data_IF_932500263906
#
_entry.id   IF_932500263906
#
_cell.length_a   1.000
_cell.length_b   1.000
_cell.length_c   1.000
_cell.angle_alpha   90.00
_cell.angle_beta   90.00
_cell.angle_gamma   90.00
#
_symmetry.space_group_name_H-M   'P 1'
#
loop_
_entity.id
_entity.type
_entity.pdbx_description
1 polymer ?
#
# COMPACT_ATOMS: atom_id res chain seq x y z
N UNK A 1 17.65 -12.44 20.58
CA UNK A 1 16.15 -13.62 21.02
C UNK A 1 15.00 -12.89 20.73
N UNK A 2 14.74 -11.76 20.59
CA UNK A 2 13.53 -11.23 19.85
C UNK A 2 12.76 -11.68 18.65
N UNK A 3 13.19 -12.50 18.07
CA UNK A 3 13.11 -13.03 16.48
C UNK A 3 11.34 -13.71 16.98
N UNK A 4 10.82 -14.37 18.14
CA UNK A 4 9.69 -15.25 17.91
C UNK A 4 8.21 -14.23 18.37
N UNK A 5 8.28 -12.97 19.11
CA UNK A 5 7.49 -11.65 19.73
C UNK A 5 7.12 -11.42 18.20
N UNK A 6 7.97 -11.29 17.34
CA UNK A 6 7.19 -10.27 15.82
C UNK A 6 6.95 -11.48 15.29
N UNK A 7 7.01 -12.34 15.15
CA UNK A 7 6.20 -13.34 14.30
C UNK A 7 5.19 -13.84 14.95
N UNK A 8 4.95 -13.75 15.63
CA UNK A 8 3.62 -13.66 16.58
C UNK A 8 2.39 -12.53 15.63
N UNK A 9 3.25 -11.33 16.02
CA UNK A 9 2.06 -10.22 15.73
C UNK A 9 2.10 -10.63 14.08
N UNK A 10 2.85 -10.46 13.24
CA UNK A 10 2.49 -10.31 12.06
C UNK A 10 1.63 -11.35 11.81
N UNK A 11 1.77 -12.91 11.89
CA UNK A 11 0.68 -13.80 11.85
C UNK A 11 -0.93 -13.88 12.06
N UNK A 12 -1.03 -12.69 13.80
CA UNK A 12 -1.90 -11.83 13.79
C UNK A 12 -2.73 -11.20 12.52
N UNK A 13 -1.74 -10.40 12.38
CA UNK A 13 -2.03 -9.45 10.99
C UNK A 13 -2.19 -10.08 10.03
N UNK A 14 -1.43 -11.32 9.82
CA UNK A 14 -1.87 -12.19 8.26
C UNK A 14 -3.66 -12.94 8.55
N UNK A 15 -4.10 -13.30 9.70
CA UNK A 15 -4.79 -13.64 9.51
C UNK A 15 -6.38 -12.94 9.14
N UNK A 16 -6.42 -11.75 9.90
CA UNK A 16 -7.29 -10.90 9.18
C UNK A 16 -7.39 -10.34 7.38
N UNK A 17 -6.26 -10.53 7.10
CA UNK A 17 -5.99 -10.81 5.66
C UNK A 17 -6.78 -11.76 5.21
N UNK A 18 -6.65 -13.26 5.48
CA UNK A 18 -7.03 -14.15 4.97
C UNK A 18 -8.95 -14.09 5.19
N UNK A 19 -9.20 -13.35 6.12
CA UNK A 19 -10.76 -13.13 6.06
C UNK A 19 -11.19 -12.15 5.28
N UNK A 20 -10.31 -11.05 5.29
CA UNK A 20 -10.74 -10.41 4.31
C UNK A 20 -10.31 -10.98 3.12
N UNK A 21 -9.21 -11.62 2.28
CA UNK A 21 -9.37 -12.36 0.97
C UNK A 21 -10.57 -13.16 0.45
N UNK A 22 -11.23 -14.25 2.11
CA UNK A 22 -12.39 -14.58 1.67
C UNK A 22 -13.76 -14.19 1.32
N UNK A 23 -13.86 -12.75 2.02
CA UNK A 23 -14.82 -12.22 1.55
C UNK A 23 -14.47 -11.34 0.24
N UNK A 24 -13.53 -11.62 -0.76
CA UNK A 24 -13.22 -10.43 -1.27
C UNK A 24 -13.11 -9.10 -2.07
N UNK A 25 -12.48 -8.48 0.00
CA UNK A 25 -12.81 -7.49 0.36
C UNK A 25 -11.32 -6.89 0.19
N UNK A 26 -10.69 -5.65 -0.57
CA UNK A 26 -9.54 -5.04 -0.57
C UNK A 26 -9.03 -4.20 0.48
N UNK A 27 -8.28 -4.79 1.54
CA UNK A 27 -7.48 -4.38 2.48
C UNK A 27 -6.87 -3.09 2.54
N UNK A 28 -7.50 -2.02 2.29
CA UNK A 28 -6.64 -0.67 1.82
C UNK A 28 -5.74 -0.18 3.34
N UNK A 29 -5.61 -0.20 4.64
CA UNK A 29 -5.43 0.40 5.79
C UNK A 29 -5.79 -1.19 6.41
N UNK A 30 -4.37 -1.40 7.60
CA UNK A 30 -4.57 -1.97 8.66
C UNK A 30 -4.48 -1.42 10.17
N UNK A 31 -5.78 -0.74 11.19
CA UNK A 31 -5.25 0.02 12.04
C UNK A 31 -5.59 -0.89 13.29
N UNK A 32 -5.18 -0.30 14.56
CA UNK A 32 -5.64 -0.88 16.30
C UNK A 32 -6.50 -0.09 16.06
N UNK A 33 -7.39 -0.24 16.97
CA UNK A 33 -8.59 0.25 17.53
C UNK A 33 -8.17 1.31 18.46
N UNK A 34 -7.09 1.70 19.42
CA UNK A 34 -7.09 2.64 19.96
C UNK A 34 -6.18 3.66 19.30
N UNK A 35 -5.71 3.64 18.22
CA UNK A 35 -5.42 4.67 17.84
C UNK A 35 -6.60 5.25 16.46
N UNK A 36 -7.00 4.51 15.79
CA UNK A 36 -8.24 4.70 15.04
C UNK A 36 -9.46 5.95 16.13
N UNK A 37 -9.72 4.99 17.50
CA UNK A 37 -10.05 6.06 18.30
C UNK A 37 -9.88 7.20 18.67
N UNK A 38 -8.85 7.52 19.24
CA UNK A 38 -7.92 8.50 19.37
C UNK A 38 -7.63 9.57 18.26
N UNK A 39 -8.00 9.05 16.98
CA UNK A 39 -7.64 10.04 15.71
C UNK A 39 -9.59 10.71 15.74
N UNK A 40 -10.37 9.96 15.80
CA UNK A 40 -11.81 10.92 16.07
C UNK A 40 -11.93 11.40 17.26
N UNK A 41 -11.77 11.18 18.30
CA UNK A 41 -11.87 11.35 19.79
C UNK A 41 -11.25 12.84 19.88
N UNK A 42 -9.87 13.12 19.27
CA UNK A 42 -9.23 14.39 18.85
C UNK A 42 -10.29 15.45 17.85
N UNK A 43 -11.31 15.19 17.55
CA UNK A 43 -12.51 15.83 17.01
C UNK A 43 -13.40 16.34 16.88
N UNK A 44 -13.54 15.42 18.61
CA UNK A 44 -14.88 15.66 19.58
C UNK A 44 -14.16 16.60 20.71
N UNK A 45 -13.13 16.83 20.90
CA UNK A 45 -12.25 17.62 22.01
C UNK A 45 -11.79 18.87 21.31
N UNK A 46 -11.51 19.86 22.28
CA UNK A 46 -10.82 20.87 22.20
C UNK A 46 -9.54 21.38 23.30
N UNK A 47 -8.35 22.48 23.07
CA UNK A 47 -7.08 22.26 23.62
C UNK A 47 -7.68 21.88 25.36
N UNK A 48 -8.23 22.20 25.43
CA UNK A 48 -8.48 22.02 27.28
C UNK A 48 -8.05 20.23 27.94
N UNK A 49 -7.31 20.45 28.97
CA UNK A 49 -7.15 19.24 29.81
C UNK A 49 -8.39 18.46 29.94
N UNK A 50 -8.59 17.70 29.06
CA UNK A 50 -10.06 17.12 28.71
C UNK A 50 -9.57 15.37 28.84
N UNK A 51 -10.44 14.35 30.17
CA UNK A 51 -10.99 13.40 30.32
C UNK A 51 -11.51 12.57 29.18
N UNK A 52 -11.07 11.68 28.75
CA UNK A 52 -11.51 11.03 27.36
C UNK A 52 -12.44 9.26 28.08
N UNK A 53 -13.57 9.12 28.50
CA UNK A 53 -14.10 7.57 28.90
C UNK A 53 -14.79 6.96 27.53
N UNK A 54 -14.22 6.12 26.94
CA UNK A 54 -14.63 5.23 25.61
C UNK A 54 -15.08 3.87 26.07
N UNK A 55 -16.22 3.18 26.76
CA UNK A 55 -16.86 2.26 27.07
C UNK A 55 -17.29 1.34 26.12
N UNK A 56 -16.59 0.31 25.83
CA UNK A 56 -16.80 -1.21 24.63
C UNK A 56 -17.55 -1.46 25.35
N UNK A 57 -17.12 -3.03 24.60
CA UNK A 57 -18.46 -4.49 25.15
C UNK A 57 -17.26 -4.95 26.06
N UNK A 58 -16.34 -5.09 26.05
CA UNK A 58 -15.47 -5.91 27.05
C UNK A 58 -14.55 -4.64 27.65
N UNK A 59 -14.06 -3.43 26.93
CA UNK A 59 -13.15 -2.83 27.54
C UNK A 59 -13.67 -1.58 28.06
N UNK A 60 -13.13 -0.57 28.49
CA UNK A 60 -13.23 0.94 28.36
C UNK A 60 -12.04 1.53 28.29
N UNK A 61 -11.53 2.13 27.32
CA UNK A 61 -9.92 3.30 27.05
C UNK A 61 -10.97 4.38 27.67
N UNK A 62 -9.94 4.93 28.76
CA UNK A 62 -9.72 6.15 29.44
C UNK A 62 -8.18 7.12 28.71
N UNK A 63 -8.35 8.13 28.25
CA UNK A 63 -7.96 8.77 27.72
C UNK A 63 -7.59 9.85 28.50
N UNK A 64 -6.15 11.06 28.08
CA UNK A 64 -6.43 11.91 29.14
C UNK A 64 -5.82 12.65 27.61
N UNK A 65 -6.06 14.06 27.61
CA UNK A 65 -5.70 14.84 26.24
C UNK A 65 -5.49 16.50 27.33
N UNK A 66 -4.32 16.93 26.76
CA UNK A 66 -4.11 18.34 26.89
C UNK A 66 -3.36 18.83 25.58
N UNK A 67 -3.74 20.28 25.03
CA UNK A 67 -3.87 20.62 23.95
C UNK A 67 -4.21 19.51 22.47
N UNK A 68 -5.12 19.01 22.83
CA UNK A 68 -5.46 18.50 22.21
C UNK A 68 -4.68 16.87 21.43
N UNK A 69 -3.62 16.92 22.49
CA UNK A 69 -2.34 15.82 22.35
C UNK A 69 -2.77 15.05 23.52
N UNK A 70 -2.68 13.45 23.22
CA UNK A 70 -2.91 11.95 24.20
C UNK A 70 -1.41 11.98 24.80
N UNK A 71 -2.04 12.33 26.36
CA UNK A 71 -1.10 12.01 27.40
C UNK A 71 -0.94 11.02 27.78
N UNK A 72 -1.82 10.09 28.16
CA UNK A 72 -2.16 9.05 28.81
C UNK A 72 -3.53 8.27 28.25
N UNK A 73 -3.26 7.02 27.89
CA UNK A 73 -4.36 5.98 27.93
C UNK A 73 -3.92 5.32 28.82
N UNK A 74 -4.97 4.40 28.88
CA UNK A 74 -5.37 3.09 29.46
C UNK A 74 -6.62 2.43 29.06
N UNK A 75 -6.69 1.15 29.20
CA UNK A 75 -7.50 -0.37 29.29
C UNK A 75 -7.66 -0.76 30.12
N UNK A 76 -9.12 -0.92 30.19
CA UNK A 76 -9.92 -1.02 31.48
C UNK A 76 -10.63 -2.70 31.37
N UNK A 77 -9.87 -3.72 31.64
CA UNK A 77 -11.35 -5.31 31.02
C UNK A 77 -12.45 -4.83 31.62
N UNK A 78 -13.21 -3.69 31.33
CA UNK A 78 -14.64 -3.51 32.03
C UNK A 78 -15.63 -3.35 31.04
N UNK A 79 -16.13 -3.34 30.81
CA UNK A 79 -17.56 -2.97 29.47
C UNK A 79 -18.80 -2.86 29.53
N UNK A 80 -19.58 -2.55 28.69
CA UNK A 80 -20.55 -3.19 28.61
C UNK A 80 -21.46 -4.64 28.99
N UNK A 81 -20.60 -5.86 28.39
CA UNK A 81 -20.57 -6.93 29.20
C UNK A 81 -20.65 -7.61 30.55
N UNK A 82 -19.70 -6.49 31.16
CA UNK A 82 -19.84 -6.68 32.36
C UNK A 82 -21.03 -6.24 33.18
N UNK A 83 -21.86 -5.34 33.16
CA UNK A 83 -22.86 -4.67 33.36
C UNK A 83 -24.00 -5.77 33.10
N UNK A 84 -24.07 -6.06 31.81
CA UNK A 84 -25.04 -7.03 31.63
C UNK A 84 -24.80 -8.68 32.11
N UNK A 85 -23.68 -8.86 32.37
CA UNK A 85 -23.32 -9.90 33.31
C UNK A 85 -24.13 -10.09 34.45
N UNK A 86 -23.64 -8.39 35.66
CA UNK A 86 -24.44 -8.35 36.61
C UNK A 86 -25.85 -8.25 36.93
N UNK A 87 -26.17 -8.06 35.42
CA UNK A 87 -27.93 -7.84 35.29
C UNK A 87 -28.62 -9.37 35.61
N UNK A 88 -27.89 -10.39 34.31
CA UNK A 88 -28.03 -11.75 33.86
C UNK A 88 -27.86 -12.43 35.70
N UNK A 89 -26.96 -12.19 36.10
CA UNK A 89 -26.40 -13.00 37.72
C UNK A 89 -27.33 -12.36 38.77
N UNK A 90 -28.19 -10.82 38.98
CA UNK A 90 -28.86 -10.50 39.89
C UNK A 90 -30.56 -10.94 39.64
N UNK A 91 -30.67 -11.16 38.21
CA UNK A 91 -32.49 -11.48 37.81
C UNK A 91 -32.34 -12.28 37.99
N UNK A 92 -31.54 -13.75 37.49
CA UNK A 92 -31.61 -14.68 37.43
C UNK A 92 -32.12 -15.11 35.64
N UNK A 93 -31.54 -13.70 34.56
CA UNK A 93 -31.75 -14.31 33.53
C UNK A 93 -30.75 -14.53 32.15
N UNK A 94 -31.08 -14.69 31.00
CA UNK A 94 -29.74 -14.76 30.34
C UNK A 94 -29.41 -13.80 29.69
N UNK A 95 -28.17 -14.04 29.48
CA UNK A 95 -27.19 -13.01 28.99
C UNK A 95 -28.23 -12.18 28.15
N UNK A 96 -29.00 -12.86 26.82
CA UNK A 96 -29.29 -11.75 26.03
C UNK A 96 -30.40 -11.09 26.28
N UNK A 97 -31.39 -11.92 27.50
CA UNK A 97 -32.46 -11.00 28.06
C UNK A 97 -31.41 -9.64 29.17
N UNK A 98 -30.98 -9.53 29.44
CA UNK A 98 -30.03 -8.84 30.66
C UNK A 98 -29.37 -7.50 29.47
N UNK A 99 -28.79 -7.98 27.90
CA UNK A 99 -28.33 -7.28 27.01
C UNK A 99 -30.20 -6.39 26.95
N UNK A 100 -30.81 -6.99 27.13
CA UNK A 100 -32.46 -6.41 26.44
C UNK A 100 -32.87 -5.33 27.39
N UNK A 101 -32.52 -5.73 28.38
CA UNK A 101 -33.13 -5.06 29.84
C UNK A 101 -32.10 -3.62 29.95
N UNK A 102 -30.30 -4.22 30.07
CA UNK A 102 -29.85 -3.03 29.41
C UNK A 102 -29.76 -1.96 28.50
N UNK A 103 -30.49 -2.41 27.75
CA UNK A 103 -31.04 -1.26 26.57
C UNK A 103 -32.08 -0.51 26.93
N UNK A 104 -33.27 -1.28 27.22
CA UNK A 104 -34.45 -0.25 27.46
C UNK A 104 -34.80 0.09 28.64
N UNK A 105 -33.80 -0.74 29.94
CA UNK A 105 -34.15 -0.25 31.47
C UNK A 105 -32.83 0.68 31.60
N UNK A 106 -33.77 2.10 32.92
CA UNK A 106 -32.50 2.20 33.83
C UNK A 106 -32.13 1.37 34.92
N UNK A 107 -31.36 0.12 35.00
CA UNK A 107 -30.95 -0.64 35.84
C UNK A 107 -29.82 0.57 37.07
N UNK A 108 -29.07 1.35 36.63
CA UNK A 108 -28.06 2.21 37.43
C UNK A 108 -28.78 3.04 38.44
N UNK A 109 -28.57 3.08 39.55
CA UNK A 109 -28.62 3.92 40.61
C UNK A 109 -27.86 5.23 40.83
N UNK A 110 -28.34 6.11 41.50
CA UNK A 110 -27.40 7.62 41.32
C UNK A 110 -26.33 7.54 42.24
N UNK A 111 -25.98 6.57 42.91
CA UNK A 111 -24.97 6.58 43.77
C UNK A 111 -24.42 4.40 44.00
N UNK A 112 -22.89 4.61 44.03
CA UNK A 112 -22.81 3.53 44.98
C UNK A 112 -23.19 3.31 46.54
N UNK A 113 -23.56 4.20 46.93
CA UNK A 113 -23.99 4.22 48.57
C UNK A 113 -25.23 3.67 48.62
N UNK A 114 -25.96 3.62 47.52
CA UNK A 114 -27.35 2.45 47.61
C UNK A 114 -27.62 1.15 47.65
N UNK A 115 -25.76 0.56 47.53
CA UNK A 115 -25.83 -0.85 47.65
C UNK A 115 -26.15 -1.57 47.08
N UNK A 116 -26.74 -1.03 45.84
CA UNK A 116 -27.04 -2.37 44.11
C UNK A 116 -25.95 -2.91 44.06
N UNK A 117 -26.30 -4.28 43.63
CA UNK A 117 -25.30 -4.95 43.20
C UNK A 117 -24.78 -4.57 41.47
N UNK A 118 -25.76 -4.10 40.91
CA UNK A 118 -25.23 -4.10 39.42
C UNK A 118 -24.78 -2.61 39.55
N UNK A 119 -25.16 -1.41 40.34
CA UNK A 119 -24.32 -0.65 39.94
C UNK A 119 -23.42 -0.87 41.13
N UNK A 120 -23.46 -1.58 41.80
CA UNK A 120 -21.91 -1.91 42.50
C UNK A 120 -20.55 -2.19 41.46
N UNK A 121 -21.12 -3.20 40.49
CA UNK A 121 -20.29 -3.46 39.43
C UNK A 121 -19.76 -2.81 38.81
N UNK A 122 -19.97 -1.51 38.79
CA UNK A 122 -19.24 0.00 38.17
C UNK A 122 -18.19 0.35 39.40
N UNK A 123 -17.92 -0.17 40.23
CA UNK A 123 -16.84 0.13 41.29
C UNK A 123 -15.54 0.14 41.32
N UNK A 124 -15.25 -1.01 40.15
CA UNK A 124 -14.09 -1.34 39.53
C UNK A 124 -13.62 -0.05 38.63
N UNK A 125 -14.25 0.35 37.77
CA UNK A 125 -14.52 0.89 36.61
C UNK A 125 -14.31 2.32 36.89
N UNK A 126 -15.40 3.18 38.06
CA UNK A 126 -15.36 4.18 38.81
C UNK A 126 -13.74 4.92 39.67
N UNK A 127 -13.02 3.65 39.93
CA UNK A 127 -11.94 3.60 40.75
C UNK A 127 -10.78 3.25 39.56
N UNK A 128 -10.97 2.64 38.52
CA UNK A 128 -9.61 2.91 37.83
C UNK A 128 -9.82 3.89 36.86
N UNK A 129 -11.23 4.98 36.99
CA UNK A 129 -10.74 6.27 36.43
C UNK A 129 -10.47 7.09 37.34
N UNK A 130 -10.75 7.41 38.80
CA UNK A 130 -10.03 8.04 39.41
C UNK A 130 -8.66 7.59 39.62
N UNK A 131 -7.82 6.74 39.38
CA UNK A 131 -6.38 5.98 39.72
C UNK A 131 -5.84 6.68 38.25
N UNK A 132 -6.03 6.74 37.19
CA UNK A 132 -5.66 7.30 35.75
C UNK A 132 -5.67 9.09 36.28
N UNK A 133 -6.78 9.61 36.99
CA UNK A 133 -6.91 11.32 37.11
C UNK A 133 -5.69 11.23 38.06
N UNK A 134 -6.04 10.69 39.14
CA UNK A 134 -4.40 10.58 40.16
C UNK A 134 -3.31 10.67 39.63
N UNK A 135 -2.93 9.80 39.10
CA UNK A 135 -2.11 9.78 38.26
C UNK A 135 -1.34 10.63 37.43
N UNK A 136 -2.04 10.96 36.70
CA UNK A 136 -1.76 12.39 35.57
C UNK A 136 -1.76 14.00 36.58
N UNK A 137 -2.46 13.92 37.36
CA UNK A 137 -2.50 15.29 38.65
C UNK A 137 -1.13 14.82 39.13
N UNK A 138 -0.83 13.78 39.45
CA UNK A 138 0.81 13.98 39.97
C UNK A 138 1.99 13.98 39.60
N UNK A 139 1.43 13.73 38.26
CA UNK A 139 3.06 14.18 37.19
C UNK A 139 2.38 15.38 36.67
N UNK A 140 1.66 15.94 36.58
CA UNK A 140 1.27 17.58 36.21
C UNK A 140 0.69 18.16 37.12
N UNK A 141 1.39 18.84 37.88
CA UNK A 141 0.46 19.49 39.28
C UNK A 141 -0.24 20.89 38.62
N UNK A 142 0.56 21.03 37.73
CA UNK A 142 0.12 22.25 37.22
C UNK A 142 -1.28 22.60 36.06
N UNK A 143 -1.36 21.51 35.47
CA UNK A 143 -2.54 20.73 34.90
C UNK A 143 -3.73 20.32 35.75
N UNK A 144 -5.15 20.66 35.45
CA UNK A 144 -6.00 20.38 36.04
C UNK A 144 -6.73 19.91 35.02
N UNK A 145 -7.33 18.87 35.03
CA UNK A 145 -8.37 18.13 34.18
C UNK A 145 -9.90 18.66 34.44
N UNK A 146 -10.24 19.66 33.45
CA UNK A 146 -11.21 20.90 33.27
C UNK A 146 -12.52 19.93 32.82
N UNK A 147 -12.62 18.73 31.46
CA UNK A 147 -13.52 18.71 30.97
C UNK A 147 -13.28 16.62 30.95
N UNK A 148 -14.56 16.20 31.30
CA UNK A 148 -14.77 15.02 30.82
C UNK A 148 -15.48 14.95 29.47
N UNK A 149 -15.29 13.88 28.90
CA UNK A 149 -16.33 13.51 28.18
C UNK A 149 -16.57 11.40 27.92
N UNK A 150 -17.23 11.38 27.72
CA UNK A 150 -18.30 10.05 27.00
C UNK A 150 -18.40 9.53 26.08
N UNK A 151 -18.24 8.46 25.31
CA UNK A 151 -18.82 8.23 24.40
C UNK A 151 -18.81 6.14 24.73
N UNK A 152 -19.87 5.76 24.26
CA UNK A 152 -20.31 4.39 24.44
C UNK A 152 -20.04 4.12 22.87
N UNK A 153 -18.88 2.73 22.59
CA UNK A 153 -19.49 1.85 21.35
C UNK A 153 -20.82 1.21 21.46
N UNK A 154 -22.10 1.50 20.53
CA UNK A 154 -23.37 0.33 20.38
C UNK A 154 -24.09 1.42 21.43
N UNK A 155 -25.21 0.75 21.88
CA UNK A 155 -26.26 1.55 22.97
C UNK A 155 -25.98 1.50 24.18
N UNK A 156 -25.91 2.90 24.43
CA UNK A 156 -25.67 4.17 25.78
C UNK A 156 -26.26 3.06 26.97
N UNK A 157 -25.31 2.84 28.26
CA UNK A 157 -26.33 2.77 29.23
C UNK A 157 -26.46 3.80 30.12
N UNK A 158 -28.03 3.69 30.43
CA UNK A 158 -28.68 5.10 31.04
C UNK A 158 -28.07 5.14 32.28
N UNK A 159 -28.04 6.58 32.73
CA UNK A 159 -27.51 7.31 33.65
C UNK A 159 -25.89 7.20 34.12
N UNK A 160 -25.14 6.79 33.09
CA UNK A 160 -23.77 5.64 33.43
C UNK A 160 -23.03 7.22 33.66
N UNK A 161 -23.13 8.48 32.76
CA UNK A 161 -22.57 9.50 32.79
C UNK A 161 -22.69 10.57 34.29
N UNK A 162 -24.02 10.05 34.39
CA UNK A 162 -24.50 10.61 36.04
C UNK A 162 -23.79 9.98 36.95
N UNK A 163 -24.12 8.68 37.13
CA UNK A 163 -23.43 8.05 38.27
C UNK A 163 -21.75 8.11 38.23
N UNK A 164 -21.17 8.24 37.23
CA UNK A 164 -19.86 7.87 37.22
C UNK A 164 -18.91 10.06 37.22
N UNK A 165 -19.85 10.47 36.85
CA UNK A 165 -19.90 12.22 37.23
C UNK A 165 -19.90 12.08 38.56
N UNK A 166 -21.24 11.43 39.68
CA UNK A 166 -21.22 12.04 40.90
C UNK A 166 -19.52 11.30 41.58
N UNK A 167 -19.55 10.19 41.66
CA UNK A 167 -18.37 9.03 42.48
C UNK A 167 -16.96 9.98 41.71
N UNK A 168 -17.11 10.27 40.73
CA UNK A 168 -15.51 10.82 40.20
C UNK A 168 -15.11 12.39 40.57
N UNK A 169 -16.62 12.86 41.07
CA UNK A 169 -16.36 14.62 41.32
C UNK A 169 -16.58 15.67 39.78
N UNK A 170 -16.14 14.87 38.57
CA UNK A 170 -16.02 15.70 37.71
C UNK A 170 -17.17 15.46 36.68
N UNK A 171 -17.75 16.18 36.41
CA UNK A 171 -19.23 16.37 35.20
C UNK A 171 -18.90 15.54 33.61
N UNK A 172 -19.29 14.74 33.32
CA UNK A 172 -19.08 14.38 32.08
C UNK A 172 -20.15 14.54 31.48
N UNK A 173 -19.73 15.06 30.56
CA UNK A 173 -20.64 15.34 29.17
C UNK A 173 -20.62 13.78 28.18
N UNK A 174 -21.79 13.52 27.74
CA UNK A 174 -21.75 12.56 26.67
C UNK A 174 -21.85 13.00 25.48
N UNK A 175 -21.35 12.10 24.79
CA UNK A 175 -21.07 12.10 23.13
C UNK A 175 -21.87 11.41 22.72
N UNK A 176 -23.28 12.14 22.07
CA UNK A 176 -23.70 11.93 21.37
C UNK A 176 -24.49 12.30 19.83
N UNK A 177 -23.11 12.90 19.20
CA UNK A 177 -23.26 13.05 18.21
C UNK A 177 -21.94 13.26 17.48
N UNK A 178 -21.46 13.03 16.47
CA UNK A 178 -19.81 13.24 16.51
C UNK A 178 -19.61 14.31 15.68
N UNK A 179 -18.57 15.35 16.11
CA UNK A 179 -18.47 16.49 15.39
C UNK A 179 -17.55 15.99 13.55
N UNK A 180 -17.85 16.71 13.16
CA UNK A 180 -17.21 16.78 11.59
C UNK A 180 -17.38 15.18 11.09
N UNK A 181 -18.38 14.55 11.38
CA UNK A 181 -19.37 13.25 10.83
C UNK A 181 -20.22 13.66 10.15
N UNK A 182 -20.26 13.00 9.04
CA UNK A 182 -21.62 13.45 8.44
C UNK A 182 -22.05 11.90 7.76
N UNK A 183 -23.75 12.01 8.18
CA UNK A 183 -24.15 10.46 7.83
C UNK A 183 -24.21 10.70 6.15
N UNK A 184 -24.37 10.12 5.60
CA UNK A 184 -25.05 9.96 4.06
C UNK A 184 -26.05 9.40 3.83
N UNK A 185 -27.40 9.93 3.31
CA UNK A 185 -28.61 10.02 3.65
C UNK A 185 -28.97 8.32 2.94
N UNK A 186 -27.91 7.19 2.19
CA UNK A 186 -28.17 6.01 2.10
C UNK A 186 -27.72 5.25 2.92
N UNK A 187 -27.04 5.69 4.12
CA UNK A 187 -26.88 4.84 5.30
C UNK A 187 -28.25 4.42 6.24
N UNK A 188 -29.33 5.83 6.19
CA UNK A 188 -30.73 5.16 7.26
C UNK A 188 -30.29 4.96 8.31
N UNK A 189 -29.44 5.72 9.22
CA UNK A 189 -28.74 5.45 10.56
C UNK A 189 -28.77 7.16 11.13
N UNK A 190 -29.34 7.02 12.48
CA UNK A 190 -28.87 8.50 12.97
C UNK A 190 -27.47 8.72 13.60
N UNK A 191 -27.24 10.06 13.62
CA UNK A 191 -25.67 10.48 14.29
C UNK A 191 -25.25 9.93 15.42
N UNK A 192 -26.83 9.55 16.20
CA UNK A 192 -26.02 9.02 17.83
C UNK A 192 -26.05 7.36 17.30
N UNK A 193 -26.51 6.93 16.54
CA UNK A 193 -26.13 5.52 16.30
C UNK A 193 -24.80 5.52 15.56
N UNK A 194 -23.93 6.37 14.81
CA UNK A 194 -23.13 6.56 14.42
C UNK A 194 -21.47 6.90 15.74
N UNK A 195 -22.09 6.87 16.63
CA UNK A 195 -21.22 7.49 18.04
C UNK A 195 -20.78 5.41 18.08
N UNK A 196 -21.92 4.63 17.89
CA UNK A 196 -21.31 2.93 18.24
C UNK A 196 -20.49 2.53 17.66
N UNK A 197 -20.21 2.99 16.19
CA UNK A 197 -18.70 3.05 15.40
C UNK A 197 -17.47 3.42 15.33
N UNK A 198 -17.08 4.65 16.45
CA UNK A 198 -16.21 5.53 16.66
C UNK A 198 -14.89 4.50 16.03
N UNK A 199 -14.75 3.33 16.17
CA UNK A 199 -12.91 2.58 15.98
C UNK A 199 -13.14 2.00 14.17
N UNK A 200 -14.51 1.99 13.76
CA UNK A 200 -14.50 1.64 12.50
C UNK A 200 -14.64 3.60 11.24
N UNK A 201 -15.01 4.58 12.35
CA UNK A 201 -14.68 5.66 11.17
C UNK A 201 -13.61 6.20 11.42
N UNK A 202 -13.18 6.23 13.04
CA UNK A 202 -11.70 6.77 13.25
C UNK A 202 -10.80 6.28 12.39
N UNK A 203 -10.38 4.47 11.93
CA UNK A 203 -9.94 3.74 11.38
C UNK A 203 -9.21 4.89 10.06
N UNK A 204 -9.95 5.23 9.22
CA UNK A 204 -9.81 6.03 7.77
C UNK A 204 -9.58 7.54 7.63
N UNK A 205 -9.52 7.92 9.37
CA UNK A 205 -9.19 9.71 9.34
C UNK A 205 -7.38 9.53 9.45
N UNK A 206 -6.92 8.84 9.64
CA UNK A 206 -4.84 9.02 10.16
C UNK A 206 -4.72 7.75 10.33
N UNK A 207 -4.92 6.38 9.60
CA UNK A 207 -4.48 5.03 10.22
C UNK A 207 -3.03 5.36 10.61
N UNK A 208 -2.51 4.22 11.37
CA UNK A 208 -1.10 3.47 11.13
C UNK A 208 -0.18 2.91 10.45
N UNK A 209 -1.29 2.21 10.08
CA UNK A 209 -1.30 1.64 8.72
C UNK A 209 -0.41 0.18 8.69
N UNK A 210 -0.69 -0.56 9.76
CA UNK A 210 0.31 -2.04 9.99
C UNK A 210 0.46 -3.52 8.75
N UNK A 211 -0.53 -2.58 7.61
CA UNK A 211 -0.43 -3.90 6.07
C UNK A 211 1.06 -3.95 6.03
N UNK A 212 1.01 -5.59 5.91
CA UNK A 212 2.54 -5.90 5.33
C UNK A 212 2.84 -5.99 4.36
N UNK A 213 4.49 -5.71 3.94
CA UNK A 213 4.72 -4.90 2.84
C UNK A 213 4.65 -6.27 1.77
N UNK A 214 4.61 -7.69 2.18
CA UNK A 214 4.16 -8.44 1.65
C UNK A 214 2.54 -8.70 0.37
N UNK A 215 1.43 -8.14 1.10
CA UNK A 215 0.44 -7.64 0.80
C UNK A 215 0.20 -6.54 0.21
N UNK A 216 1.07 -5.24 0.57
CA UNK A 216 1.01 -4.42 -0.83
C UNK A 216 1.82 -4.94 -1.93
N UNK A 217 3.18 -5.81 -1.93
CA UNK A 217 3.08 -6.29 -3.09
C UNK A 217 2.47 -7.15 -3.69
N UNK A 218 1.74 -7.99 -3.63
CA UNK A 218 0.78 -8.49 -4.18
C UNK A 218 -0.53 -8.22 -4.43
N UNK A 219 -1.02 -6.42 -3.68
CA UNK A 219 -2.18 -5.93 -4.44
C UNK A 219 -1.67 -5.43 -5.56
N UNK A 220 -0.14 -4.68 -5.80
CA UNK A 220 0.25 -4.21 -6.70
C UNK A 220 0.78 -5.01 -8.00
N UNK A 221 0.82 -6.21 -7.62
CA UNK A 221 0.63 -7.21 -8.77
C UNK A 221 0.48 -7.98 -9.52
N UNK A 222 -1.73 -7.32 -8.61
CA UNK A 222 -2.82 -7.82 -9.11
C UNK A 222 -2.85 -7.13 -10.07
N UNK A 223 -3.03 -5.83 -9.91
CA UNK A 223 -3.31 -4.59 -10.32
C UNK A 223 -2.46 -4.26 -11.75
N UNK A 224 -0.91 -4.38 -11.72
CA UNK A 224 -0.52 -4.50 -13.29
C UNK A 224 -0.91 -5.40 -13.80
N UNK A 225 -0.94 -7.06 -13.38
CA UNK A 225 -1.16 -8.03 -14.18
C UNK A 225 -2.62 -7.63 -14.96
N UNK A 226 -4.11 -6.71 -14.55
CA UNK A 226 -4.97 -6.21 -15.23
C UNK A 226 -4.48 -5.22 -16.21
N UNK A 227 -3.35 -4.77 -15.89
CA UNK A 227 -3.61 -3.43 -16.97
C UNK A 227 -2.15 -3.95 -18.25
N UNK A 228 -1.22 -5.37 -17.51
CA UNK A 228 -0.24 -5.97 -18.63
C UNK A 228 -1.67 -7.00 -19.28
N UNK A 229 -2.66 -7.63 -19.00
CA UNK A 229 -3.89 -8.05 -19.87
C UNK A 229 -4.56 -7.26 -20.69
N UNK A 230 -4.80 -6.08 -20.46
CA UNK A 230 -5.07 -5.07 -21.27
C UNK A 230 -4.33 -4.34 -22.44
N UNK A 231 -3.01 -4.33 -21.42
CA UNK A 231 -1.98 -3.81 -23.01
C UNK A 231 -1.90 -4.67 -24.45
N UNK A 232 -1.58 -6.49 -23.14
CA UNK A 232 -1.70 -7.54 -24.79
C UNK A 232 -2.78 -7.76 -25.02
N UNK A 233 -4.15 -7.53 -25.09
CA UNK A 233 -5.31 -7.33 -25.93
C UNK A 233 -5.26 -6.19 -26.95
N UNK A 234 -4.71 -4.93 -26.42
CA UNK A 234 -4.36 -3.99 -26.90
C UNK A 234 -3.55 -4.17 -28.55
N UNK A 235 -2.31 -5.14 -27.64
CA UNK A 235 -1.17 -5.19 -28.91
C UNK A 235 -1.61 -6.10 -29.55
N UNK A 236 -2.32 -7.39 -29.33
CA UNK A 236 -3.15 -8.00 -30.26
C UNK A 236 -3.80 -7.78 -31.33
N UNK A 237 -4.91 -6.87 -30.66
CA UNK A 237 -5.92 -6.16 -31.90
C UNK A 237 -5.00 -5.50 -33.03
N UNK A 238 -3.60 -4.01 -32.46
CA UNK A 238 -3.38 -3.85 -33.27
C UNK A 238 -2.59 -4.43 -33.91
N UNK A 239 -1.80 -5.69 -33.67
CA UNK A 239 -0.92 -6.98 -34.67
C UNK A 239 -2.29 -7.42 -35.48
N UNK A 240 -3.91 -8.22 -35.06
CA UNK A 240 -4.45 -8.54 -35.77
C UNK A 240 -4.90 -7.26 -37.15
N UNK A 241 -5.10 -6.49 -36.70
CA UNK A 241 -5.52 -5.11 -37.63
C UNK A 241 -4.60 -4.96 -38.60
N UNK A 242 -3.04 -4.98 -38.37
CA UNK A 242 -2.09 -5.10 -39.26
C UNK A 242 -2.02 -6.25 -39.98
N UNK A 243 -2.45 -7.27 -39.36
CA UNK A 243 -2.35 -8.54 -40.39
C UNK A 243 -3.56 -8.05 -41.35
N UNK A 244 -4.35 -8.09 -40.83
CA UNK A 244 -5.51 -7.23 -41.69
C UNK A 244 -6.05 -6.47 -42.93
N UNK A 245 -5.18 -5.56 -42.65
CA UNK A 245 -5.25 -4.46 -43.85
C UNK A 245 -4.32 -5.29 -44.60
N UNK A 246 -3.13 -5.67 -44.91
CA UNK A 246 -2.48 -6.32 -46.31
C UNK A 246 -3.70 -7.83 -46.40
N UNK A 247 -4.18 -8.29 -45.31
CA UNK A 247 -5.11 -9.45 -46.11
C UNK A 247 -6.21 -8.86 -47.51
N UNK A 248 -6.70 -7.98 -46.39
CA UNK A 248 -7.99 -6.97 -47.44
C UNK A 248 -7.25 -6.41 -48.58
N UNK A 249 -5.74 -5.67 -48.54
CA UNK A 249 -5.30 -5.20 -50.20
C UNK A 249 -5.02 -6.06 -50.98
N UNK A 250 -4.61 -7.80 -50.37
CA UNK A 250 -4.45 -8.78 -51.21
C UNK A 250 -5.14 -9.15 -51.60
N UNK A 251 -6.49 -8.94 -51.44
CA UNK A 251 -7.96 -9.75 -52.00
C UNK A 251 -8.26 -8.99 -52.92
N UNK A 252 -8.31 -7.92 -52.42
CA UNK A 252 -8.70 -6.47 -53.91
C UNK A 252 -7.43 -6.28 -54.77
N UNK A 253 -6.27 -6.66 -54.83
CA UNK A 253 -5.44 -6.43 -55.44
C UNK A 253 -5.46 -8.17 -56.50
N UNK A 254 -6.09 -8.94 -55.63
CA UNK A 254 -6.16 -10.40 -56.97
C UNK A 254 -7.26 -10.43 -57.62
N UNK A 255 -8.07 -9.54 -57.48
CA UNK A 255 -9.45 -9.08 -58.53
C UNK A 255 -8.65 -8.06 -59.80
N UNK A 256 -8.06 -7.28 -59.13
CA UNK A 256 -7.41 -6.06 -60.49
C UNK A 256 -6.59 -7.07 -60.73
N UNK A 257 -5.74 -7.82 -60.44
CA UNK A 257 -4.83 -8.92 -61.44
C UNK A 257 -5.61 -9.85 -61.98
N UNK A 258 -6.64 -10.66 -61.91
CA UNK A 258 -6.96 -11.08 -62.69
C UNK A 258 -7.89 -10.48 -63.97
N UNK A 259 -7.96 -9.49 -63.88
CA UNK A 259 -8.59 -8.17 -65.04
C UNK A 259 -6.82 -8.10 -65.99
N UNK A 260 -6.19 -8.17 -65.13
CA UNK A 260 -5.01 -7.66 -65.59
C UNK A 260 -4.13 -9.05 -66.52
N UNK A 261 -4.50 -10.16 -66.09
CA UNK A 261 -4.07 -11.52 -66.37
C UNK A 261 -4.34 -11.84 -67.84
N UNK A 262 -6.13 -11.01 -67.92
CA UNK A 262 -6.89 -11.17 -69.37
C UNK A 262 -6.33 -11.10 -70.17
N UNK A 263 -5.41 -9.32 -70.06
CA UNK A 263 -4.77 -8.69 -71.41
C UNK A 263 -3.67 -8.92 -71.18
N UNK A 264 -2.88 -9.46 -70.05
CA UNK A 264 -1.44 -9.88 -71.02
C UNK A 264 -1.58 -11.62 -71.56
N UNK A 265 -2.58 -12.37 -71.59
CA UNK A 265 -2.45 -13.29 -72.09
C UNK A 265 -2.77 -12.75 -73.46
N UNK A 266 -2.61 -11.52 -73.79
CA UNK A 266 -2.59 -11.31 -75.39
C UNK A 266 -1.16 -10.58 -75.76
N UNK A 267 -0.02 -10.80 -74.80
CA UNK A 267 1.04 -10.39 -75.09
C UNK A 267 2.07 -11.32 -74.74
N UNK A 268 1.92 -12.62 -75.09
CA UNK A 268 2.69 -13.92 -74.92
C UNK A 268 3.84 -13.66 -74.66
N UNK A 269 4.62 -12.91 -75.54
CA UNK A 269 6.44 -12.72 -75.41
C UNK A 269 6.71 -12.14 -74.53
N UNK A 270 6.13 -10.94 -73.77
CA UNK A 270 7.02 -10.10 -72.85
C UNK A 270 6.85 -10.95 -71.06
N UNK A 271 5.73 -12.07 -71.55
CA UNK A 271 5.47 -12.34 -69.67
C UNK A 271 6.49 -12.83 -68.88
N UNK A 272 6.91 -13.44 -69.82
CA UNK A 272 8.84 -14.52 -69.43
C UNK A 272 9.58 -13.64 -68.53
N UNK A 273 9.94 -12.61 -69.73
CA UNK A 273 10.91 -11.77 -69.50
C UNK A 273 11.27 -10.34 -67.75
N UNK A 274 9.94 -10.37 -67.84
CA UNK A 274 8.92 -8.96 -67.30
C UNK A 274 8.75 -9.83 -65.66
N UNK A 275 8.53 -11.01 -65.76
CA UNK A 275 8.57 -11.70 -64.33
C UNK A 275 9.69 -12.49 -63.96
N UNK A 276 10.89 -12.62 -64.99
CA UNK A 276 12.04 -12.91 -64.35
C UNK A 276 12.97 -11.41 -63.73
N UNK A 277 12.29 -11.05 -64.40
CA UNK A 277 12.86 -9.42 -63.66
C UNK A 277 12.52 -8.96 -62.52
N UNK A 278 11.57 -9.00 -62.06
CA UNK A 278 10.94 -8.76 -60.35
C UNK A 278 10.88 -9.90 -59.75
N UNK A 279 11.48 -11.37 -59.64
CA UNK A 279 11.44 -12.16 -59.13
C UNK A 279 13.29 -12.04 -58.57
N UNK A 280 14.11 -11.27 -60.15
CA UNK A 280 15.45 -10.90 -59.48
C UNK A 280 15.44 -9.91 -58.61
N UNK A 281 14.31 -9.06 -58.75
CA UNK A 281 14.69 -7.63 -58.24
C UNK A 281 13.96 -7.35 -56.57
N UNK A 282 13.14 -8.51 -56.49
CA UNK A 282 12.83 -8.83 -54.88
C UNK A 282 13.56 -9.74 -54.25
N UNK A 283 14.04 -10.39 -54.32
CA UNK A 283 15.25 -11.15 -54.16
C UNK A 283 15.92 -10.53 -53.64
N UNK A 284 16.58 -9.73 -54.67
CA UNK A 284 17.97 -8.46 -53.84
C UNK A 284 17.58 -8.04 -53.15
N UNK A 285 16.23 -7.00 -53.03
CA UNK A 285 16.29 -6.36 -52.31
C UNK A 285 16.16 -6.91 -50.40
N UNK A 286 15.12 -8.35 -50.56
CA UNK A 286 14.92 -8.72 -49.29
C UNK A 286 16.74 -9.12 -48.99
N UNK A 287 17.56 -9.52 -49.95
CA UNK A 287 18.80 -10.20 -49.05
C UNK A 287 19.52 -9.02 -48.46
N UNK A 288 19.41 -8.18 -49.42
CA UNK A 288 19.83 -7.00 -48.81
C UNK A 288 19.58 -5.61 -47.21
N UNK A 289 18.18 -5.95 -47.72
CA UNK A 289 17.59 -5.44 -46.35
C UNK A 289 17.95 -6.30 -45.01
N UNK A 290 17.69 -7.94 -45.07
CA UNK A 290 18.14 -8.87 -43.98
C UNK A 290 19.97 -8.27 -43.71
N UNK A 291 20.42 -8.61 -44.71
CA UNK A 291 21.87 -8.58 -44.26
C UNK A 291 21.77 -7.39 -43.47
N UNK A 292 21.51 -5.92 -43.14
CA UNK A 292 21.75 -4.69 -42.98
C UNK A 292 20.97 -4.71 -41.65
N UNK A 293 19.83 -5.70 -41.31
CA UNK A 293 19.44 -5.47 -40.06
C UNK A 293 20.28 -6.50 -39.32
N UNK A 294 21.07 -7.75 -39.64
CA UNK A 294 21.64 -8.45 -39.05
C UNK A 294 23.23 -8.69 -38.37
N UNK A 295 24.04 -7.62 -39.02
CA UNK A 295 24.90 -7.32 -38.46
C UNK A 295 25.18 -6.58 -37.19
N UNK A 296 24.91 -6.63 -36.18
CA UNK A 296 26.53 -6.16 -35.59
C UNK A 296 26.10 -5.64 -33.67
N UNK A 297 24.54 -5.53 -33.63
CA UNK A 297 24.41 -5.35 -32.82
C UNK A 297 23.92 -6.05 -31.52
N UNK A 298 23.98 -7.45 -31.94
CA UNK A 298 23.68 -8.72 -30.42
C UNK A 298 25.05 -9.17 -30.43
N UNK A 299 26.35 -8.97 -31.32
CA UNK A 299 27.42 -9.89 -31.42
C UNK A 299 28.21 -8.88 -30.04
N UNK A 300 28.53 -7.29 -29.94
CA UNK A 300 29.00 -6.78 -29.18
C UNK A 300 28.56 -6.74 -27.82
N UNK A 301 27.02 -6.37 -27.45
CA UNK A 301 26.28 -7.19 -26.34
C UNK A 301 26.68 -8.45 -25.80
N UNK A 302 26.93 -9.50 -26.38
CA UNK A 302 27.45 -10.94 -26.19
C UNK A 302 28.73 -11.28 -25.48
N UNK A 303 29.26 -10.32 -26.09
CA UNK A 303 31.06 -10.21 -25.84
C UNK A 303 31.28 -9.43 -24.31
N UNK A 304 30.20 -8.33 -24.47
CA UNK A 304 30.94 -7.51 -23.13
C UNK A 304 29.90 -8.52 -21.82
N UNK A 305 28.68 -9.14 -22.17
CA UNK A 305 28.25 -9.91 -21.12
C UNK A 305 29.16 -10.90 -20.87
N UNK A 306 29.81 -11.71 -21.52
CA UNK A 306 30.78 -12.49 -21.48
C UNK A 306 32.09 -12.16 -21.07
N UNK A 307 32.69 -10.45 -21.65
CA UNK A 307 33.94 -10.01 -20.37
C UNK A 307 33.12 -9.66 -18.77
N UNK A 308 32.28 -9.12 -18.47
CA UNK A 308 31.49 -9.11 -17.51
C UNK A 308 31.81 -10.09 -16.41
N UNK A 309 31.39 -11.65 -17.11
CA UNK A 309 31.24 -12.69 -15.89
C UNK A 309 33.09 -12.84 -16.12
N UNK A 310 34.03 -13.32 -17.21
CA UNK A 310 35.37 -13.18 -17.26
C UNK A 310 36.22 -12.25 -16.11
N UNK A 311 35.96 -10.76 -16.21
CA UNK A 311 36.93 -9.85 -15.77
C UNK A 311 36.28 -9.16 -14.47
N UNK A 312 34.89 -9.61 -14.53
CA UNK A 312 34.65 -8.17 -13.46
C UNK A 312 35.09 -8.94 -12.03
N UNK A 313 35.42 -7.62 -11.03
CA UNK A 313 36.71 -7.86 -10.02
C UNK A 313 35.36 -8.67 -8.62
N UNK A 314 35.73 -9.81 -7.93
CA UNK A 314 34.86 -10.13 -7.14
C UNK A 314 34.44 -9.44 -5.76
N UNK A 315 34.75 -8.27 -5.42
CA UNK A 315 34.38 -7.21 -4.72
C UNK A 315 33.13 -6.13 -5.59
N UNK A 316 32.82 -6.36 -6.64
CA UNK A 316 32.14 -5.54 -7.45
C UNK A 316 30.93 -6.64 -7.43
N UNK A 317 29.97 -5.69 -6.85
CA UNK A 317 28.72 -6.90 -7.20
C UNK A 317 27.96 -5.83 -8.62
N UNK A 318 27.14 -6.53 -9.41
CA UNK A 318 26.15 -6.00 -10.16
C UNK A 318 24.48 -5.78 -10.09
N UNK A 319 24.39 -4.86 -9.32
CA UNK A 319 22.62 -4.89 -8.92
C UNK A 319 22.02 -4.81 -10.18
N UNK A 320 21.96 -4.01 -11.18
CA UNK A 320 20.95 -3.98 -12.67
C UNK A 320 21.77 -3.44 -13.85
N UNK A 321 21.42 -4.19 -15.35
CA UNK A 321 22.25 -3.53 -15.88
C UNK A 321 20.88 -3.43 -17.05
N UNK A 322 21.12 -2.53 -17.89
CA UNK A 322 20.13 -1.89 -19.19
C UNK A 322 20.87 -0.81 -19.50
N UNK A 323 20.10 -1.70 -20.89
CA UNK A 323 20.85 -1.41 -22.47
C UNK A 323 19.91 -0.37 -23.28
N UNK A 324 20.17 0.56 -24.35
CA UNK A 324 19.64 1.38 -24.71
C UNK A 324 20.77 2.81 -25.28
N UNK A 325 20.06 2.37 -26.63
CA UNK A 325 20.22 3.44 -27.30
C UNK A 325 22.06 3.33 -27.88
N UNK A 326 22.42 2.22 -27.82
CA UNK A 326 24.11 1.89 -27.78
C UNK A 326 24.99 2.10 -26.57
N UNK A 327 24.02 2.46 -25.67
CA UNK A 327 25.01 2.43 -24.39
C UNK A 327 24.51 0.86 -23.39
N UNK A 328 25.32 0.57 -22.40
CA UNK A 328 25.06 -0.25 -21.27
C UNK A 328 25.55 0.97 -19.92
N UNK A 329 23.93 0.92 -18.74
CA UNK A 329 24.23 1.45 -18.31
C UNK A 329 24.43 0.49 -16.97
N UNK A 330 25.10 0.24 -15.75
CA UNK A 330 25.56 -0.87 -15.35
C UNK A 330 25.21 0.01 -13.45
N UNK A 331 24.14 -0.73 -12.87
CA UNK A 331 24.53 -0.25 -10.93
C UNK A 331 25.33 -1.08 -10.38
N UNK A 332 25.92 -0.77 -9.88
CA UNK A 332 27.10 -1.85 -8.76
C UNK A 332 27.31 -1.36 -7.56
N UNK A 333 27.30 -2.46 -6.58
CA UNK A 333 28.03 -1.96 -5.02
C UNK A 333 29.17 -2.78 -5.12
N UNK A 334 30.07 -1.94 -4.25
CA UNK A 334 31.73 -2.43 -4.05
C UNK A 334 32.10 -1.71 -2.40
N UNK A 335 32.72 -2.61 -2.29
CA UNK A 335 33.69 -2.35 -0.87
C UNK A 335 34.77 -1.44 -0.54
N UNK A 336 35.63 -1.25 -2.25
CA UNK A 336 36.44 -0.46 -1.82
C UNK A 336 36.73 0.20 -3.54
N UNK A 337 37.05 1.44 -3.27
CA UNK A 337 36.92 2.72 -4.27
C UNK A 337 38.28 2.28 -5.61
N UNK A 338 39.05 1.76 -5.08
CA UNK A 338 40.43 1.10 -5.50
C UNK A 338 40.02 0.57 -7.12
N UNK A 339 38.89 -1.22 -6.34
CA UNK A 339 38.86 -1.76 -7.21
C UNK A 339 37.90 -1.05 -8.42
N UNK A 340 37.07 0.12 -7.81
CA UNK A 340 35.99 0.16 -8.83
C UNK A 340 37.00 1.30 -9.50
N UNK A 341 38.11 2.16 -9.41
CA UNK A 341 38.78 2.74 -10.66
C UNK A 341 39.67 1.58 -11.50
N UNK A 342 39.93 0.89 -10.97
CA UNK A 342 41.07 -0.61 -12.12
C UNK A 342 39.81 -1.05 -12.52
N UNK A 343 38.70 -1.38 -12.38
CA UNK A 343 37.62 -2.12 -13.37
C UNK A 343 37.11 -1.07 -14.14
N UNK A 344 37.04 0.53 -13.69
CA UNK A 344 37.01 1.62 -15.21
C UNK A 344 37.97 1.51 -15.75
N UNK A 345 39.47 1.27 -15.54
CA UNK A 345 40.08 1.32 -15.98
C UNK A 345 39.82 0.50 -17.11
N UNK A 346 40.14 -1.04 -16.80
CA UNK A 346 39.84 -2.38 -17.53
C UNK A 346 38.46 -2.13 -18.87
N UNK A 347 37.62 -1.42 -18.25
CA UNK A 347 36.38 -1.24 -19.11
C UNK A 347 36.61 -0.46 -20.35
N UNK A 348 37.78 0.79 -20.06
CA UNK A 348 37.90 1.75 -21.33
C UNK A 348 39.19 0.83 -22.17
N UNK A 349 39.93 0.25 -21.81
CA UNK A 349 40.50 -0.97 -22.81
C UNK A 349 40.01 -1.93 -23.55
N UNK A 350 38.79 -2.46 -23.84
CA UNK A 350 37.75 -3.14 -24.40
C UNK A 350 37.71 -1.97 -25.87
N UNK A 351 38.22 -2.85 -26.30
CA UNK A 351 37.62 -2.22 -28.07
C UNK A 351 36.13 -1.84 -29.04
N UNK A 352 35.90 -2.55 -27.95
CA UNK A 352 34.27 -2.11 -28.52
C UNK A 352 33.75 -0.77 -27.66
N UNK A 353 34.58 -0.32 -26.52
CA UNK A 353 33.66 0.90 -25.95
C UNK A 353 34.36 2.33 -26.70
N UNK A 354 33.90 3.09 -26.19
CA UNK A 354 34.11 4.60 -27.15
C UNK A 354 34.12 5.23 -25.69
N UNK A 355 33.37 4.92 -25.00
CA UNK A 355 33.12 5.62 -23.68
C UNK A 355 32.85 5.08 -22.39
N UNK A 356 33.25 5.19 -21.11
CA UNK A 356 33.15 4.89 -19.87
C UNK A 356 32.82 5.65 -19.13
N UNK A 357 31.80 6.36 -18.01
CA UNK A 357 31.54 7.01 -17.40
C UNK A 357 30.80 6.72 -16.03
N UNK A 358 31.46 7.52 -14.95
CA UNK A 358 30.67 6.96 -13.65
C UNK A 358 30.02 7.97 -13.23
N UNK A 359 29.16 8.03 -13.25
CA UNK A 359 27.79 9.18 -13.21
C UNK A 359 27.47 9.23 -11.75
N UNK A 360 27.54 8.95 -10.77
CA UNK A 360 27.09 8.43 -9.44
C UNK A 360 28.62 7.65 -8.37
N UNK A 361 28.64 8.09 -7.25
CA UNK A 361 28.88 7.22 -6.52
C UNK A 361 28.69 7.70 -4.92
N UNK A 362 28.00 6.70 -4.55
CA UNK A 362 26.99 7.40 -2.94
C UNK A 362 27.65 5.79 -2.19
N UNK A 363 28.31 6.54 -0.42
CA UNK A 363 28.53 5.48 0.35
C UNK A 363 27.62 5.36 0.84
N UNK A 364 27.59 4.36 2.03
CA UNK A 364 26.24 3.94 2.83
C UNK A 364 27.14 3.20 3.67
N UNK A 365 27.12 3.08 5.06
CA UNK A 365 27.67 2.43 6.20
C UNK A 365 26.16 1.81 6.54
N UNK A 366 26.39 0.10 6.95
CA UNK A 366 25.42 -0.54 7.35
C UNK A 366 25.63 -0.87 8.90
N UNK A 367 24.35 -1.72 9.23
CA UNK A 367 24.24 -1.84 10.97
C UNK A 367 25.51 -2.39 11.39
N UNK A 368 26.69 -2.61 10.70
CA UNK A 368 27.82 -3.19 10.94
C UNK A 368 29.20 -3.11 10.90
N UNK A 369 28.70 -1.07 10.57
CA UNK A 369 29.94 -0.36 10.18
C UNK A 369 30.91 -0.97 8.78
N UNK A 370 30.10 -1.40 8.18
CA UNK A 370 30.90 -2.06 6.74
C UNK A 370 30.61 -1.11 5.96
N UNK A 371 31.15 -0.35 5.35
CA UNK A 371 30.89 0.76 4.45
C UNK A 371 30.78 -0.30 2.71
N UNK A 372 29.83 0.08 2.16
CA UNK A 372 29.01 -0.40 1.00
C UNK A 372 29.22 1.23 -0.10
N UNK A 373 29.61 1.00 -0.96
CA UNK A 373 29.65 2.43 -1.92
C UNK A 373 29.07 1.50 -3.05
N UNK A 374 27.82 2.31 -3.86
CA UNK A 374 27.45 2.44 -4.97
C UNK A 374 27.43 3.40 -5.89
N UNK A 375 27.46 2.73 -7.05
CA UNK A 375 28.14 3.95 -8.58
C UNK A 375 27.05 3.12 -9.29
N UNK A 376 27.00 3.96 -10.47
CA UNK A 376 26.63 3.84 -11.90
C UNK A 376 26.88 4.29 -12.99
N UNK A 377 27.57 2.86 -13.53
CA UNK A 377 28.62 3.22 -14.77
C UNK A 377 27.98 2.87 -16.18
N UNK A 378 28.29 3.50 -17.49
CA UNK A 378 27.58 3.59 -18.24
C UNK A 378 28.94 3.77 -19.31
N UNK A 379 28.73 2.54 -20.41
CA UNK A 379 29.69 2.42 -21.19
C UNK A 379 28.88 2.52 -22.37
N UNK A 380 29.54 3.59 -23.30
CA UNK A 380 28.96 3.17 -24.64
C UNK A 380 30.31 2.83 -25.92
N UNK A 381 29.22 2.05 -26.61
CA UNK A 381 29.63 0.88 -27.61
C UNK A 381 30.40 2.05 -28.95
N UNK A 382 31.48 1.42 -29.30
CA UNK A 382 31.97 2.35 -30.75
C UNK A 382 31.42 2.49 -31.57
N UNK A 383 30.37 1.60 -32.35
CA UNK A 383 30.04 1.63 -33.38
C UNK A 383 28.64 1.03 -33.31
N UNK A 384 28.07 2.01 -33.06
CA UNK A 384 26.95 2.62 -33.18
C UNK A 384 26.68 3.72 -34.38
N UNK A 385 25.85 3.52 -35.50
CA UNK A 385 25.78 4.38 -36.47
C UNK A 385 24.71 6.17 -35.97
N UNK A 386 25.10 6.73 -35.82
CA UNK A 386 24.48 8.37 -35.38
C UNK A 386 23.62 8.05 -36.13
N UNK A 387 22.11 8.26 -35.90
CA UNK A 387 21.13 8.81 -37.23
C UNK A 387 21.57 10.63 -37.44
N UNK A 388 22.05 9.95 -38.02
CA UNK A 388 21.91 11.80 -38.68
C UNK A 388 20.44 12.44 -39.49
N UNK A 389 19.77 12.87 -38.81
CA UNK A 389 18.53 13.39 -39.72
C UNK A 389 19.05 14.22 -40.54
N UNK A 390 18.98 13.40 -41.81
CA UNK A 390 18.78 13.78 -43.44
C UNK A 390 17.57 14.16 -43.21
N UNK A 391 17.25 15.89 -43.80
CA UNK A 391 16.45 16.52 -43.77
C UNK A 391 15.78 16.26 -45.37
N UNK A 392 14.45 16.82 -45.33
CA UNK A 392 13.82 16.70 -46.24
C UNK A 392 14.17 17.44 -47.28
N UNK A 393 14.08 16.86 -48.88
CA UNK A 393 13.63 17.87 -50.17
C UNK A 393 12.47 16.71 -50.52
#
# INVERSE_FOLDING_TARGET
MSRGLGDVYKRQVERYYDVADMLELRVLDLDYVGNSTLQLMRLQIDDSPTLSIQMGDEATIISIFNKNVLQLMRSVPYGRSTVANAIAEKRDISYEEALTVLDNERVLKESFSDGDYITGSLKYLANNISRVIDYYSTKNPDVTIQKAVMVTEGKSIRALETLLSYEIGLKIKKIDELNQVIADDRLNMSLSELTGYLSNIGCVIQPVNFVPKSALIKAKKTNDNKYLRLIIMGAVFVAAVIVLIPLVGNISKRTENNGLKSNIKKIEGIKTVVNDYYLSKDKFTDISTFYALASNADDDLHKFIEFLEEDMPSDIGLTSLSVSGGAVTMNCTGSSKETLAQFLVTLKKQSNISSVNCASVSEATDENDAITDSYTITCVFSQFPTQTEEGNE
#
